data_IF_845921020097
#
_entry.id   IF_845921020097
#
_cell.length_a   1.000
_cell.length_b   1.000
_cell.length_c   1.000
_cell.angle_alpha   90.00
_cell.angle_beta   90.00
_cell.angle_gamma   90.00
#
_symmetry.space_group_name_H-M   'P 1'
#
loop_
_entity.id
_entity.type
_entity.pdbx_description
1 polymer ?
#
# COMPACT_ATOMS: atom_id res chain seq x y z
N UNK A 1 6.22 -5.50 -23.74
CA UNK A 1 6.92 -6.30 -24.73
C UNK A 1 7.97 -7.16 -24.36
N UNK A 2 8.63 -7.69 -25.31
CA UNK A 2 10.24 -8.02 -25.09
C UNK A 2 10.00 -8.82 -23.51
N UNK A 3 11.43 -9.19 -22.74
CA UNK A 3 11.59 -9.92 -21.85
C UNK A 3 10.53 -9.33 -20.66
N UNK A 4 9.52 -8.37 -20.55
CA UNK A 4 8.81 -7.78 -20.06
C UNK A 4 8.82 -7.53 -18.54
N UNK A 5 7.59 -7.92 -17.71
CA UNK A 5 7.91 -7.04 -16.05
C UNK A 5 7.38 -8.42 -15.30
N UNK A 6 8.05 -9.87 -15.36
CA UNK A 6 7.82 -10.93 -14.74
C UNK A 6 8.07 -10.90 -13.09
N UNK A 7 9.21 -10.23 -12.44
CA UNK A 7 9.74 -10.17 -11.50
C UNK A 7 9.09 -8.74 -10.75
N UNK A 8 8.63 -7.73 -11.65
CA UNK A 8 8.07 -6.52 -10.67
C UNK A 8 6.64 -7.32 -10.28
N UNK A 9 6.19 -8.39 -11.14
CA UNK A 9 5.02 -8.95 -10.58
C UNK A 9 4.61 -10.08 -9.96
N UNK A 10 5.48 -10.98 -9.80
CA UNK A 10 5.74 -12.22 -8.71
C UNK A 10 6.01 -11.92 -7.66
N UNK A 11 6.51 -10.08 -7.07
CA UNK A 11 7.17 -10.06 -5.69
C UNK A 11 5.83 -9.34 -4.53
N UNK A 12 4.74 -9.43 -5.68
CA UNK A 12 2.91 -9.66 -5.01
C UNK A 12 2.41 -10.74 -4.94
N UNK A 13 2.79 -11.63 -5.12
CA UNK A 13 2.36 -13.42 -4.97
C UNK A 13 3.88 -14.17 -4.86
N UNK A 14 4.51 -14.27 -4.62
CA UNK A 14 5.48 -14.83 -4.46
C UNK A 14 6.20 -15.25 -2.66
N UNK A 15 7.26 -15.87 -2.48
CA UNK A 15 7.16 -16.15 -1.20
C UNK A 15 6.32 -15.36 0.40
N UNK A 16 5.54 -15.32 0.11
CA UNK A 16 3.90 -14.34 1.06
C UNK A 16 5.17 -13.44 1.37
N UNK A 17 5.94 -12.74 0.97
CA UNK A 17 6.03 -11.30 1.51
C UNK A 17 5.30 -10.79 2.06
N UNK A 18 4.21 -10.84 0.88
CA UNK A 18 2.92 -9.28 1.09
C UNK A 18 1.83 -9.93 1.84
N UNK A 19 1.83 -11.27 1.73
CA UNK A 19 0.80 -12.26 2.83
C UNK A 19 1.45 -11.58 4.14
N UNK A 20 2.49 -11.77 4.25
CA UNK A 20 2.69 -11.49 5.85
C UNK A 20 3.11 -10.28 6.52
N UNK A 21 3.12 -9.14 5.52
CA UNK A 21 3.00 -7.80 6.03
C UNK A 21 1.48 -7.63 5.90
N UNK A 22 0.63 -8.42 5.67
CA UNK A 22 -0.72 -8.06 5.25
C UNK A 22 -1.34 -8.21 6.56
N UNK A 23 -0.94 -9.67 6.75
CA UNK A 23 -1.58 -10.47 8.07
C UNK A 23 -1.09 -9.60 9.26
N UNK A 24 0.50 -8.93 9.64
CA UNK A 24 0.86 -8.79 10.52
C UNK A 24 0.14 -7.11 10.86
N UNK A 25 -0.61 -6.64 9.33
CA UNK A 25 -1.94 -5.55 9.48
C UNK A 25 -3.11 -6.04 10.26
N UNK A 26 -3.31 -7.22 9.20
CA UNK A 26 -4.52 -7.63 9.93
C UNK A 26 -4.62 -7.85 11.76
N UNK A 27 -4.01 -8.25 12.51
CA UNK A 27 -3.24 -8.48 13.36
C UNK A 27 -3.71 -7.13 14.23
N UNK A 28 -3.17 -5.97 13.47
CA UNK A 28 -2.93 -4.70 14.69
C UNK A 28 -4.31 -4.27 14.22
N UNK A 29 -5.01 -4.07 13.55
CA UNK A 29 -6.26 -4.12 13.63
C UNK A 29 -7.08 -4.72 14.20
N UNK A 30 -6.89 -6.29 14.74
CA UNK A 30 -7.79 -6.81 15.69
C UNK A 30 -7.44 -6.43 16.73
N UNK A 31 -6.30 -6.12 17.19
CA UNK A 31 -5.39 -5.73 18.61
C UNK A 31 -5.91 -4.30 19.07
N UNK A 32 -6.11 -3.41 17.70
CA UNK A 32 -5.76 -1.25 18.08
C UNK A 32 -7.62 -1.64 17.87
N UNK A 33 -8.17 -2.04 17.17
CA UNK A 33 -9.27 -1.49 16.63
C UNK A 33 -10.44 -2.46 17.10
N UNK A 34 -10.09 -3.52 17.40
CA UNK A 34 -11.12 -4.57 17.94
C UNK A 34 -12.20 -5.11 16.85
N UNK A 35 -11.06 -4.91 15.24
CA UNK A 35 -12.00 -5.48 14.17
C UNK A 35 -11.58 -7.03 13.96
N UNK A 36 -12.93 -8.01 14.16
CA UNK A 36 -12.45 -9.21 13.90
C UNK A 36 -12.60 -9.38 12.23
N UNK A 37 -11.29 -9.42 11.61
CA UNK A 37 -10.92 -9.74 10.33
C UNK A 37 -11.26 -11.51 10.06
N UNK A 38 -11.30 -12.47 10.70
CA UNK A 38 -11.57 -13.96 10.71
C UNK A 38 -13.44 -13.93 10.60
N UNK A 39 -13.82 -13.21 11.01
CA UNK A 39 -15.66 -13.56 11.11
C UNK A 39 -15.89 -12.06 11.16
N UNK A 40 -16.00 -11.16 10.12
CA UNK A 40 -15.77 -9.93 8.94
C UNK A 40 -17.30 -9.87 9.41
N UNK A 41 -18.06 -8.36 9.89
CA UNK A 41 -19.44 -8.00 10.05
C UNK A 41 -19.26 -6.70 9.45
N UNK A 42 -20.47 -6.14 9.06
CA UNK A 42 -20.62 -4.68 8.39
C UNK A 42 -20.21 -4.05 9.42
N UNK A 43 -20.24 -4.37 11.03
CA UNK A 43 -19.68 -2.83 11.65
C UNK A 43 -18.52 -2.74 12.07
N UNK A 44 -17.93 -4.11 11.66
CA UNK A 44 -16.34 -3.94 11.97
C UNK A 44 -15.41 -3.26 11.06
N UNK A 45 -15.71 -2.07 11.08
CA UNK A 45 -15.01 -0.72 11.01
C UNK A 45 -14.80 0.65 11.77
N UNK A 46 -13.38 1.19 11.19
CA UNK A 46 -13.40 2.39 11.66
C UNK A 46 -13.75 3.81 10.93
N UNK A 47 -14.02 4.87 11.39
CA UNK A 47 -14.35 5.58 10.28
C UNK A 47 -13.30 6.53 9.72
N UNK A 48 -13.53 6.11 8.26
CA UNK A 48 -12.07 6.78 7.76
C UNK A 48 -11.74 8.32 7.96
N UNK A 49 -10.70 8.70 8.40
CA UNK A 49 -10.01 10.03 8.87
C UNK A 49 -8.37 9.83 8.78
N UNK A 50 -8.01 10.63 8.42
CA UNK A 50 -6.66 11.08 7.80
C UNK A 50 -5.42 10.86 9.35
N UNK A 51 -5.93 10.36 10.63
CA UNK A 51 -5.49 10.17 12.02
C UNK A 51 -5.36 8.90 11.84
N UNK A 52 -6.63 8.16 11.01
CA UNK A 52 -6.33 6.50 11.22
C UNK A 52 -5.66 5.94 9.91
N UNK A 53 -5.66 6.69 8.82
CA UNK A 53 -4.80 6.58 7.51
C UNK A 53 -3.29 6.54 8.24
N UNK A 54 -3.20 7.60 8.79
CA UNK A 54 -1.51 7.82 9.32
C UNK A 54 -1.28 7.04 10.06
N UNK A 55 -2.19 6.17 11.60
CA UNK A 55 -1.47 5.27 12.17
C UNK A 55 -1.60 4.03 11.40
N UNK A 56 -2.69 3.26 10.76
CA UNK A 56 -2.52 2.21 10.20
C UNK A 56 -1.27 1.96 9.22
N UNK A 57 -1.27 2.72 8.06
CA UNK A 57 -0.56 2.92 7.18
C UNK A 57 1.21 3.27 7.45
N UNK A 58 1.26 3.96 8.71
CA UNK A 58 2.64 4.33 9.36
C UNK A 58 3.28 2.57 9.71
N UNK A 59 2.35 2.04 10.87
CA UNK A 59 2.72 0.89 11.66
C UNK A 59 2.75 -0.14 10.66
N UNK A 60 2.58 -0.40 9.39
CA UNK A 60 2.35 -1.29 8.42
C UNK A 60 3.58 -1.29 7.48
N UNK A 61 3.44 -0.12 7.04
CA UNK A 61 5.07 0.30 6.48
C UNK A 61 6.05 0.11 6.99
N UNK A 62 6.23 0.48 8.43
CA UNK A 62 7.70 0.26 9.18
C UNK A 62 7.63 -1.00 9.60
N UNK A 63 6.83 -1.88 9.81
CA UNK A 63 7.12 -3.57 10.23
C UNK A 63 7.29 -3.97 8.72
N UNK A 64 7.01 -3.45 8.05
CA UNK A 64 7.53 -4.24 6.23
C UNK A 64 8.83 -4.07 6.06
N UNK A 65 9.23 -2.26 6.03
CA UNK A 65 10.39 -1.96 6.14
C UNK A 65 11.42 -2.70 7.29
N UNK A 66 11.22 -2.59 8.13
CA UNK A 66 12.25 -3.41 9.44
C UNK A 66 12.20 -4.73 9.14
N UNK A 67 11.45 -5.34 8.55
CA UNK A 67 11.27 -7.13 7.77
C UNK A 67 12.49 -6.90 6.71
N UNK A 68 12.61 -6.53 5.48
CA UNK A 68 13.24 -6.20 5.10
C UNK A 68 15.20 -6.09 5.42
N UNK A 69 15.10 -4.92 6.52
CA UNK A 69 16.15 -4.75 7.16
C UNK A 69 16.45 -6.27 7.57
N UNK A 70 15.91 -6.73 8.53
CA UNK A 70 15.83 -8.17 9.31
C UNK A 70 16.31 -8.58 8.85
N UNK A 71 16.18 -9.12 7.66
CA UNK A 71 15.67 -10.38 6.88
C UNK A 71 16.45 -10.05 5.59
N UNK A 72 17.95 -10.14 5.56
CA UNK A 72 18.92 -10.29 4.04
C UNK A 72 18.05 -10.19 2.80
N UNK A 73 17.94 -11.82 3.50
CA UNK A 73 17.92 -12.72 1.90
C UNK A 73 16.22 -12.14 1.24
N UNK A 74 15.52 -11.67 2.30
CA UNK A 74 14.12 -11.00 1.73
C UNK A 74 14.67 -9.73 0.90
N UNK A 75 15.83 -8.56 1.14
CA UNK A 75 16.03 -7.78 0.66
C UNK A 75 16.46 -7.98 -0.43
N UNK A 76 17.31 -9.50 -0.61
CA UNK A 76 17.56 -9.84 -2.44
C UNK A 76 17.14 -10.14 -3.00
N UNK A 77 15.95 -11.15 -2.31
CA UNK A 77 15.04 -11.43 -3.28
C UNK A 77 13.79 -10.32 -4.31
N UNK A 78 13.73 -9.47 -3.08
CA UNK A 78 13.19 -8.42 -3.95
C UNK A 78 14.20 -7.41 -4.04
N UNK A 79 15.08 -7.63 -4.60
CA UNK A 79 16.56 -6.69 -5.20
C UNK A 79 15.96 -5.73 -5.61
N UNK A 80 14.83 -5.30 -6.78
CA UNK A 80 14.13 -4.09 -7.45
C UNK A 80 13.66 -3.29 -5.89
N UNK A 81 14.02 -2.12 -6.21
CA UNK A 81 13.17 -0.85 -5.20
C UNK A 81 11.46 -0.98 -5.65
N UNK A 82 10.88 -0.77 -6.70
CA UNK A 82 9.76 -0.93 -7.01
C UNK A 82 9.28 -1.51 -6.72
N UNK A 83 9.47 -3.40 -6.56
CA UNK A 83 8.82 -4.42 -5.90
C UNK A 83 8.85 -4.52 -4.56
N UNK A 84 9.61 -3.80 -3.55
CA UNK A 84 9.62 -3.35 -2.64
C UNK A 84 8.39 -2.55 -1.90
N UNK A 85 8.74 -1.26 -2.92
CA UNK A 85 7.28 -0.06 -2.97
C UNK A 85 6.12 -0.61 -3.20
N UNK A 86 5.72 -1.21 -4.20
CA UNK A 86 4.69 -2.37 -4.38
C UNK A 86 4.41 -2.77 -3.21
N UNK A 87 5.06 -3.78 -2.89
CA UNK A 87 4.52 -4.54 -1.37
C UNK A 87 4.30 -4.21 -0.09
N UNK A 88 5.20 -2.70 0.18
CA UNK A 88 5.35 -2.04 1.43
C UNK A 88 3.85 -1.31 1.21
N UNK A 89 3.18 -0.69 0.04
CA UNK A 89 2.25 0.16 -0.09
C UNK A 89 1.29 -0.33 0.09
N UNK A 90 1.04 -1.67 -0.68
CA UNK A 90 -0.03 -2.62 -0.95
C UNK A 90 -0.44 -3.08 0.35
N UNK A 91 0.44 -3.57 1.45
CA UNK A 91 0.01 -4.16 2.25
C UNK A 91 -0.48 -3.12 3.32
N UNK A 92 -0.09 -1.73 3.33
CA UNK A 92 -0.42 -0.48 4.42
C UNK A 92 -1.92 0.39 3.39
N UNK A 93 -1.72 -0.02 2.17
CA UNK A 93 -3.04 0.19 1.52
C UNK A 93 -4.33 -0.90 1.76
N UNK A 94 -3.66 -2.00 1.77
CA UNK A 94 -5.30 -2.93 1.57
C UNK A 94 -5.51 -3.04 3.30
N UNK A 95 -4.37 -3.26 4.74
CA UNK A 95 -4.97 -2.70 6.06
C UNK A 95 -6.11 -1.91 6.31
N UNK A 96 -5.67 -0.67 5.83
CA UNK A 96 -6.35 0.46 5.74
C UNK A 96 -7.97 0.38 5.10
N UNK A 97 -7.77 -0.08 3.99
CA UNK A 97 -8.97 -0.44 3.42
C UNK A 97 -9.59 -1.14 3.80
N UNK A 98 -9.28 -2.60 4.57
CA UNK A 98 -10.42 -3.57 5.78
C UNK A 98 -10.30 -2.28 6.58
N UNK A 99 -9.68 -2.17 7.18
CA UNK A 99 -10.12 -1.17 8.41
C UNK A 99 -10.62 -0.16 8.48
N UNK A 100 -10.99 0.67 7.40
CA UNK A 100 -12.21 1.39 7.44
C UNK A 100 -13.68 1.23 6.45
N UNK A 101 -13.51 0.09 5.71
CA UNK A 101 -14.21 -0.09 4.73
C UNK A 101 -14.18 1.00 3.22
N UNK A 102 -13.29 1.59 3.14
CA UNK A 102 -13.22 2.62 2.27
C UNK A 102 -11.79 2.38 1.80
N UNK A 103 -12.27 2.36 0.05
CA UNK A 103 -10.93 2.32 -0.91
C UNK A 103 -10.55 3.76 -0.95
N UNK A 104 -10.45 4.64 -0.62
CA UNK A 104 -10.28 5.72 -1.16
C UNK A 104 -9.39 6.54 0.58
N UNK A 105 -9.55 5.86 1.79
CA UNK A 105 -8.77 5.93 2.59
C UNK A 105 -7.36 4.64 2.27
N UNK A 106 -7.63 3.39 1.98
CA UNK A 106 -7.01 2.81 1.41
C UNK A 106 -5.76 3.14 0.35
N UNK A 107 -5.99 4.11 -0.54
CA UNK A 107 -5.66 4.83 -1.57
C UNK A 107 -4.19 5.68 -0.78
N UNK A 108 -4.77 6.48 0.26
CA UNK A 108 -4.22 6.92 1.15
C UNK A 108 -2.82 6.58 1.70
N UNK A 109 -3.60 5.33 2.10
CA UNK A 109 -2.70 4.35 2.65
C UNK A 109 -1.55 3.98 2.18
N UNK A 110 -1.55 3.75 0.30
CA UNK A 110 -0.63 3.97 -0.44
C UNK A 110 0.61 4.73 -0.37
N UNK A 111 -0.48 5.56 -0.64
CA UNK A 111 0.64 7.34 -0.98
C UNK A 111 1.65 7.21 0.25
N UNK A 112 0.80 7.33 1.39
CA UNK A 112 1.59 7.52 2.31
C UNK A 112 3.07 6.54 2.46
N UNK A 113 2.27 5.45 2.87
CA UNK A 113 3.38 3.92 2.48
C UNK A 113 4.77 4.88 1.75
N UNK A 114 4.46 5.09 0.75
CA UNK A 114 5.49 5.43 -0.50
C UNK A 114 6.20 6.39 -0.26
N UNK A 115 5.40 7.68 0.24
CA UNK A 115 6.45 8.88 0.86
C UNK A 115 7.29 8.22 1.99
N UNK A 116 7.20 7.73 3.16
CA UNK A 116 7.76 7.10 4.43
C UNK A 116 9.00 6.31 3.49
N UNK A 117 8.36 5.01 2.62
CA UNK A 117 9.66 4.53 2.20
C UNK A 117 10.44 5.33 1.59
N UNK A 118 10.32 6.19 0.78
CA UNK A 118 11.49 7.27 -0.11
C UNK A 118 11.99 8.23 1.06
N UNK A 119 11.54 8.57 2.11
CA UNK A 119 12.34 9.30 3.15
C UNK A 119 13.39 8.43 4.15
N UNK A 120 12.95 7.24 4.37
CA UNK A 120 13.09 6.22 5.09
C UNK A 120 14.47 5.44 4.47
N UNK A 121 14.42 5.31 3.31
CA UNK A 121 15.74 4.55 2.38
C UNK A 121 16.16 5.52 1.51
N UNK A 122 15.93 6.64 1.54
CA UNK A 122 16.92 7.82 0.65
C UNK A 122 16.61 7.00 -0.80
N UNK A 123 15.19 6.07 -1.42
CA UNK A 123 15.04 5.36 -2.38
C UNK A 123 13.35 4.76 -2.42
N UNK A 124 13.25 4.68 -3.74
CA UNK A 124 12.01 4.48 -3.92
C UNK A 124 11.55 3.22 -5.11
N UNK A 125 11.31 3.63 -6.13
CA UNK A 125 11.27 2.29 -7.19
C UNK A 125 12.04 3.21 -8.40
N UNK A 126 12.13 2.80 -9.76
CA UNK A 126 12.23 3.03 -11.27
C UNK A 126 12.63 4.22 -10.98
N UNK A 127 12.97 4.72 -12.28
CA UNK A 127 12.38 6.17 -12.84
C UNK A 127 11.55 6.89 -13.30
N UNK A 128 10.49 7.31 -12.34
CA UNK A 128 8.85 7.43 -13.03
C UNK A 128 7.97 6.27 -12.46
N UNK A 129 8.46 5.69 -11.81
CA UNK A 129 7.80 4.81 -10.80
C UNK A 129 6.91 5.63 -9.67
N UNK A 130 7.34 6.85 -9.19
CA UNK A 130 6.44 7.46 -8.47
C UNK A 130 5.66 8.68 -8.81
N UNK A 131 5.22 8.84 -10.51
CA UNK A 131 4.48 9.29 -11.18
C UNK A 131 3.33 9.61 -10.29
N UNK A 132 2.69 8.24 -9.88
CA UNK A 132 1.18 8.33 -10.21
C UNK A 132 1.38 8.66 -8.20
N UNK A 133 2.33 8.14 -7.69
CA UNK A 133 2.52 8.31 -5.99
C UNK A 133 2.66 9.77 -5.49
N UNK A 134 3.15 10.53 -6.14
CA UNK A 134 3.57 11.74 -5.73
C UNK A 134 2.47 12.98 -5.90
N UNK A 135 1.42 12.33 -7.18
CA UNK A 135 -0.52 12.85 -7.60
C UNK A 135 -1.09 12.57 -6.61
N UNK A 136 -0.77 10.75 -5.87
CA UNK A 136 -1.96 10.38 -5.30
C UNK A 136 -2.48 11.21 -3.66
N UNK A 137 -1.75 12.05 -3.25
CA UNK A 137 -2.16 12.42 -2.02
C UNK A 137 -3.15 13.63 -2.58
N UNK A 138 -2.96 13.88 -3.51
CA UNK A 138 -3.68 15.43 -3.83
C UNK A 138 -4.85 14.75 -4.75
N UNK A 139 -4.85 13.85 -5.33
CA UNK A 139 -5.93 12.94 -6.36
C UNK A 139 -7.00 11.88 -5.74
N UNK A 140 -6.14 11.86 -4.34
CA UNK A 140 -7.05 10.39 -3.82
C UNK A 140 -8.80 10.88 -3.12
N UNK A 141 -9.24 12.43 -2.59
CA UNK A 141 -10.56 12.70 -2.82
C UNK A 141 -10.53 14.49 -3.65
N UNK A 142 -10.04 14.16 -4.39
CA UNK A 142 -10.42 15.39 -5.96
C UNK A 142 -11.38 15.08 -5.84
N UNK A 143 -12.26 16.10 -6.02
CA UNK A 143 -13.91 16.05 -7.11
C UNK A 143 -13.66 16.87 -8.52
N UNK A 144 -12.27 17.21 -8.94
CA UNK A 144 -11.94 17.51 -10.46
C UNK A 144 -12.26 16.99 -11.27
N UNK A 145 -12.32 16.75 -12.78
CA UNK A 145 -13.04 15.64 -13.98
C UNK A 145 -11.84 15.11 -14.31
N UNK A 146 -10.83 14.98 -13.94
CA UNK A 146 -10.05 14.33 -14.45
C UNK A 146 -9.06 13.43 -13.48
N UNK A 147 -9.16 13.67 -12.05
CA UNK A 147 -8.39 13.12 -10.78
C UNK A 147 -9.79 12.80 -9.92
N UNK A 148 -10.84 13.07 -9.70
CA UNK A 148 -11.92 12.64 -8.75
C UNK A 148 -12.46 11.13 -9.14
N UNK A 149 -11.96 10.21 -8.79
CA UNK A 149 -12.39 9.09 -8.76
C UNK A 149 -12.57 7.96 -7.35
N UNK A 150 -13.61 7.22 -7.13
CA UNK A 150 -13.50 6.21 -5.82
C UNK A 150 -12.67 4.96 -6.59
N UNK A 151 -11.99 4.56 -5.68
CA UNK A 151 -11.04 3.24 -5.50
C UNK A 151 -11.23 2.15 -7.30
N UNK A 152 -12.98 1.89 -6.44
CA UNK A 152 -13.74 0.55 -7.56
C UNK A 152 -13.65 1.22 -8.78
N UNK A 153 -13.87 2.70 -9.30
CA UNK A 153 -14.01 3.20 -10.63
C UNK A 153 -12.67 3.45 -11.62
N UNK A 154 -11.59 3.44 -10.47
CA UNK A 154 -10.17 3.85 -11.53
C UNK A 154 -10.02 2.65 -11.87
N UNK A 155 -9.12 2.66 -13.02
CA UNK A 155 -8.44 1.74 -13.49
C UNK A 155 -7.14 1.76 -14.45
N UNK A 156 -6.72 0.77 -15.28
CA UNK A 156 -5.20 1.45 -16.42
C UNK A 156 -5.45 2.54 -17.03
N UNK A 157 -6.73 3.33 -16.87
CA UNK A 157 -6.92 4.50 -18.02
C UNK A 157 -7.22 5.72 -16.80
N UNK A 158 -7.50 5.53 -15.28
CA UNK A 158 -7.19 6.29 -14.98
C UNK A 158 -5.41 7.46 -15.01
N UNK A 159 -6.40 8.56 -15.28
CA UNK A 159 -4.57 9.54 -15.83
C UNK A 159 -2.91 9.56 -15.45
N UNK A 160 -2.93 9.38 -13.94
CA UNK A 160 -1.85 8.99 -13.06
C UNK A 160 -1.74 7.51 -13.47
N UNK A 161 -2.32 6.46 -13.61
CA UNK A 161 -2.16 5.07 -13.62
C UNK A 161 -1.73 4.39 -14.87
N UNK A 162 -1.82 5.41 -15.65
CA UNK A 162 -1.77 4.53 -17.40
C UNK A 162 -0.25 4.34 -18.05
N UNK A 163 0.68 4.26 -16.86
CA UNK A 163 1.95 3.71 -17.20
C UNK A 163 2.59 3.23 -16.06
#
# INVERSE_FOLDING_TARGET
GGVGFTQYATAAYTDNILDDFTYYGMDYLHDKYNIDWKNPNPNDKIKATQEVVNDIASEVNLYGMEQYEQFPTMMEDHFGGSQRAAVLAAASGITTSIGTGNSNAGLNGWYLSMLMHKDGWSRLGFFGYDLQDQCGSANSLSIRPDEGCIGEFRGPNYPNYAM
#
